data_IF_429575764802
#
_entry.id   IF_429575764802
#
_cell.length_a   1.000
_cell.length_b   1.000
_cell.length_c   1.000
_cell.angle_alpha   90.00
_cell.angle_beta   90.00
_cell.angle_gamma   90.00
#
_symmetry.space_group_name_H-M   'P 1'
#
loop_
_entity.id
_entity.type
_entity.pdbx_description
1 polymer ?
#
# COMPACT_ATOMS: atom_id res chain seq x y z
N UNK A 1 -22.16 -28.30 6.73
CA UNK A 1 -20.75 -29.08 6.78
C UNK A 1 -19.70 -28.79 7.67
N UNK A 2 -19.14 -29.74 8.40
CA UNK A 2 -18.00 -28.58 9.05
C UNK A 2 -16.47 -29.20 7.70
N UNK A 3 -16.37 -27.90 7.32
CA UNK A 3 -14.66 -27.68 6.51
C UNK A 3 -13.86 -28.61 7.19
N UNK A 4 -13.37 -29.65 6.78
CA UNK A 4 -12.31 -30.69 7.63
C UNK A 4 -11.46 -29.89 7.91
N UNK A 5 -10.83 -29.36 8.76
CA UNK A 5 -9.42 -28.85 9.28
C UNK A 5 -8.41 -29.96 8.14
N UNK A 6 -8.47 -29.19 7.17
CA UNK A 6 -7.28 -30.66 6.37
C UNK A 6 -5.68 -31.01 7.32
N UNK A 7 -5.51 -32.22 7.14
CA UNK A 7 -4.41 -33.15 7.92
C UNK A 7 -3.38 -32.56 7.34
N UNK A 8 -3.21 -32.05 5.49
CA UNK A 8 -2.26 -31.62 4.84
C UNK A 8 -2.02 -30.09 4.63
N UNK A 9 -0.82 -29.79 6.09
CA UNK A 9 -0.67 -28.35 6.08
C UNK A 9 0.61 -27.66 5.47
N UNK A 10 1.12 -29.03 3.90
CA UNK A 10 2.38 -28.54 3.27
C UNK A 10 2.17 -27.77 2.37
N UNK A 11 0.92 -27.68 2.07
CA UNK A 11 0.52 -26.24 0.84
C UNK A 11 0.08 -25.32 1.51
N UNK A 12 -0.23 -25.09 2.74
CA UNK A 12 -0.58 -23.71 3.35
C UNK A 12 0.73 -23.49 4.49
N UNK A 13 1.60 -24.22 4.88
CA UNK A 13 3.10 -23.68 5.31
C UNK A 13 3.69 -22.55 4.84
N UNK A 14 4.09 -22.65 3.27
CA UNK A 14 4.72 -21.82 2.87
C UNK A 14 4.42 -19.94 3.06
N UNK A 15 2.79 -19.80 3.00
CA UNK A 15 2.14 -18.85 2.82
C UNK A 15 2.43 -18.10 4.08
N UNK A 16 3.16 -18.48 5.30
CA UNK A 16 3.36 -17.65 6.63
C UNK A 16 4.82 -17.43 6.43
N UNK A 17 5.63 -18.10 5.26
CA UNK A 17 6.90 -17.74 5.82
C UNK A 17 7.25 -16.26 4.27
N UNK A 18 7.82 -15.24 4.92
CA UNK A 18 8.19 -14.34 4.03
C UNK A 18 9.27 -14.65 2.95
N UNK A 19 9.99 -15.49 3.24
CA UNK A 19 10.54 -16.15 1.96
C UNK A 19 9.93 -16.71 0.84
N UNK A 20 8.82 -17.05 1.03
CA UNK A 20 8.02 -18.10 0.06
C UNK A 20 7.65 -16.25 -0.99
N UNK A 21 7.45 -15.44 -1.02
CA UNK A 21 7.02 -14.51 -1.63
C UNK A 21 8.64 -13.89 -1.90
N UNK A 22 9.71 -13.92 -1.82
CA UNK A 22 10.80 -13.81 -2.32
C UNK A 22 11.30 -14.45 -3.48
N UNK A 23 10.58 -15.19 -4.05
CA UNK A 23 11.15 -16.06 -4.90
C UNK A 23 9.55 -16.22 -5.59
N UNK A 24 8.85 -17.16 -6.91
CA UNK A 24 7.94 -17.22 -7.76
C UNK A 24 7.08 -17.86 -6.77
N UNK A 25 5.65 -16.68 -5.96
CA UNK A 25 4.47 -17.72 -5.27
C UNK A 25 3.82 -18.19 -5.96
N UNK A 26 3.34 -17.83 -7.42
CA UNK A 26 2.28 -17.90 -8.62
C UNK A 26 1.47 -19.47 -8.77
N UNK A 27 2.98 -19.83 -9.05
CA UNK A 27 2.50 -21.49 -9.40
C UNK A 27 1.75 -22.23 -8.18
N UNK A 28 2.36 -22.06 -6.94
CA UNK A 28 2.41 -22.64 -5.55
C UNK A 28 0.48 -21.97 -5.01
N UNK A 29 0.14 -20.87 -5.35
CA UNK A 29 -1.30 -20.14 -5.05
C UNK A 29 -2.19 -20.52 -6.13
N UNK A 30 -1.62 -20.94 -7.50
CA UNK A 30 -2.63 -22.15 -8.29
C UNK A 30 -2.87 -23.14 -8.11
N UNK A 31 -1.82 -24.14 -7.25
CA UNK A 31 -2.20 -25.16 -7.27
C UNK A 31 -3.21 -24.97 -5.79
N UNK A 32 -2.96 -24.07 -4.84
CA UNK A 32 -3.66 -23.93 -3.40
C UNK A 32 -5.14 -23.61 -4.11
N UNK A 33 -5.43 -22.99 -5.01
CA UNK A 33 -6.96 -22.43 -5.67
C UNK A 33 -7.67 -23.38 -5.83
N UNK A 34 -6.73 -24.71 -6.81
CA UNK A 34 -7.04 -25.80 -7.43
C UNK A 34 -7.86 -27.05 -6.29
N UNK A 35 -6.60 -27.36 -5.24
CA UNK A 35 -6.89 -28.41 -4.13
C UNK A 35 -7.41 -28.10 -3.21
N UNK A 36 -7.12 -26.56 -2.37
CA UNK A 36 -7.24 -26.54 -0.95
C UNK A 36 -7.79 -24.65 -1.30
N UNK A 37 -9.13 -24.18 -1.90
CA UNK A 37 -9.20 -23.27 -1.93
C UNK A 37 -9.37 -21.81 -0.97
N UNK A 38 -10.51 -22.66 0.14
CA UNK A 38 -10.47 -22.20 1.39
C UNK A 38 -10.13 -23.35 2.82
N UNK A 39 -9.06 -23.07 3.21
CA UNK A 39 -8.04 -23.92 4.06
C UNK A 39 -7.83 -23.55 5.64
N UNK A 40 -8.03 -24.17 6.44
CA UNK A 40 -7.42 -23.62 7.81
C UNK A 40 -5.70 -23.99 7.86
N UNK A 41 -4.78 -22.86 8.09
CA UNK A 41 -3.48 -23.02 8.71
C UNK A 41 -3.18 -22.85 10.04
N UNK A 42 -2.95 -23.86 10.49
CA UNK A 42 -3.07 -24.38 12.16
C UNK A 42 -1.94 -23.14 12.93
N UNK A 43 -0.99 -22.64 12.15
CA UNK A 43 0.43 -21.52 13.20
C UNK A 43 0.29 -20.66 11.89
N UNK A 44 -0.56 -19.05 12.05
CA UNK A 44 -0.90 -18.96 13.41
C UNK A 44 -2.48 -18.65 13.69
N UNK A 45 -2.93 -20.12 13.40
CA UNK A 45 -3.94 -20.34 12.93
C UNK A 45 -5.74 -19.57 12.78
N UNK A 46 -5.73 -19.39 11.54
CA UNK A 46 -6.33 -18.81 10.33
C UNK A 46 -6.61 -19.49 9.29
N UNK A 47 -7.82 -18.76 8.41
CA UNK A 47 -8.41 -19.28 6.93
C UNK A 47 -7.89 -18.47 6.45
N UNK A 48 -7.51 -18.81 4.92
CA UNK A 48 -6.77 -18.76 3.87
C UNK A 48 -7.55 -19.14 2.77
N UNK A 49 -8.31 -17.83 2.33
CA UNK A 49 -8.97 -17.79 0.94
C UNK A 49 -8.12 -17.94 -0.21
N UNK A 50 -8.09 -18.12 -1.31
CA UNK A 50 -7.73 -18.03 -2.20
C UNK A 50 -8.01 -18.21 -3.77
N UNK A 51 -9.29 -18.14 -3.83
CA UNK A 51 -10.45 -17.76 -5.18
C UNK A 51 -10.29 -16.50 -4.80
N UNK A 52 -10.79 -16.03 -6.40
CA UNK A 52 -11.20 -14.61 -6.54
C UNK A 52 -12.79 -14.55 -6.05
N UNK A 53 -13.38 -15.02 -6.37
CA UNK A 53 -15.17 -15.17 -6.10
C UNK A 53 -14.87 -14.79 -3.91
N UNK A 54 -14.36 -15.58 -3.77
CA UNK A 54 -13.96 -15.75 -2.04
C UNK A 54 -13.38 -14.28 -1.04
N UNK A 55 -12.16 -14.12 -1.89
CA UNK A 55 -11.74 -12.63 -1.96
C UNK A 55 -12.60 -11.11 -2.02
N UNK A 56 -13.29 -11.65 -2.92
CA UNK A 56 -13.62 -10.44 -3.63
C UNK A 56 -15.67 -10.27 -2.31
N UNK A 57 -16.23 -11.69 -2.28
CA UNK A 57 -16.97 -11.64 -0.93
C UNK A 57 -16.60 -11.23 0.09
N UNK A 58 -15.45 -11.21 0.51
CA UNK A 58 -14.78 -10.88 1.98
C UNK A 58 -14.53 -9.28 1.77
N UNK A 59 -14.07 -8.88 0.56
CA UNK A 59 -13.45 -7.56 0.79
C UNK A 59 -14.64 -6.61 0.44
N UNK A 60 -15.52 -7.02 0.10
CA UNK A 60 -17.03 -6.55 0.29
C UNK A 60 -18.13 -6.53 1.41
N UNK A 61 -17.43 -6.94 2.06
CA UNK A 61 -18.43 -7.51 3.47
C UNK A 61 -17.93 -6.91 5.01
N UNK A 62 -17.45 -5.60 4.96
CA UNK A 62 -16.83 -5.29 6.17
C UNK A 62 -17.47 -5.54 7.18
N UNK A 63 -19.38 -5.26 7.48
CA UNK A 63 -20.00 -5.70 9.13
C UNK A 63 -19.38 -6.95 9.29
N UNK A 64 -19.12 -8.23 8.11
CA UNK A 64 -19.00 -9.35 8.92
C UNK A 64 -17.12 -9.70 8.44
N UNK A 65 -16.49 -9.18 7.77
CA UNK A 65 -14.81 -9.27 7.62
C UNK A 65 -14.74 -7.87 8.38
N UNK A 66 -14.04 -7.96 9.62
CA UNK A 66 -13.42 -6.29 10.14
C UNK A 66 -11.90 -6.41 10.36
N UNK A 67 -11.50 -5.03 9.98
CA UNK A 67 -10.14 -4.98 9.81
C UNK A 67 -9.12 -4.70 10.93
N UNK A 68 -10.45 -3.98 12.18
CA UNK A 68 -9.98 -3.27 13.60
C UNK A 68 -9.27 -3.88 14.44
N UNK A 69 -9.21 -6.16 13.87
CA UNK A 69 -8.27 -6.68 14.67
C UNK A 69 -7.10 -7.21 13.66
N UNK A 70 -6.56 -6.28 12.94
CA UNK A 70 -5.82 -6.67 12.44
C UNK A 70 -5.87 -7.11 10.85
N UNK A 71 -4.83 -6.76 10.13
CA UNK A 71 -4.75 -6.62 8.86
C UNK A 71 -3.71 -7.50 7.49
N UNK A 72 -2.55 -7.49 8.70
CA UNK A 72 -1.27 -8.30 8.42
C UNK A 72 -1.51 -10.25 9.40
N UNK A 73 -0.59 -10.94 8.39
CA UNK A 73 -0.23 -12.27 9.50
C UNK A 73 0.37 -11.89 10.62
N UNK A 74 1.21 -11.38 11.07
CA UNK A 74 1.99 -11.18 12.03
C UNK A 74 0.77 -10.32 12.93
N UNK A 75 -0.17 -9.52 12.74
CA UNK A 75 -1.47 -8.94 13.84
C UNK A 75 -1.76 -9.91 14.47
N UNK A 76 -2.40 -11.37 14.19
CA UNK A 76 -2.89 -12.46 14.54
C UNK A 76 -2.43 -12.71 16.07
N UNK A 77 -3.90 -12.46 17.13
CA UNK A 77 -2.98 -12.88 18.49
C UNK A 77 -2.58 -11.77 19.00
N UNK A 78 -2.11 -10.41 18.64
CA UNK A 78 -1.60 -9.15 19.17
C UNK A 78 -3.22 -8.55 19.92
N UNK A 79 -2.91 -7.83 20.60
CA UNK A 79 -3.82 -6.29 21.31
C UNK A 79 -3.34 -5.34 20.69
N UNK A 80 -4.12 -5.02 19.54
CA UNK A 80 -3.70 -3.74 18.54
C UNK A 80 -4.41 -2.59 19.04
N UNK A 81 -3.50 -1.37 19.93
CA UNK A 81 -4.26 -0.38 20.20
C UNK A 81 -5.07 0.64 19.14
N UNK A 82 -6.48 0.44 19.71
CA UNK A 82 -7.09 1.75 18.74
C UNK A 82 -6.61 3.29 18.14
N UNK A 83 -5.73 3.30 17.44
CA UNK A 83 -5.33 4.58 16.93
C UNK A 83 -5.95 5.12 15.75
N UNK A 84 -7.00 6.82 16.42
CA UNK A 84 -7.81 7.42 15.60
C UNK A 84 -6.90 7.81 14.36
N UNK A 85 -7.81 7.76 13.16
CA UNK A 85 -6.99 7.97 11.99
C UNK A 85 -6.32 7.18 10.94
N UNK A 86 -5.94 5.88 12.12
CA UNK A 86 -5.71 5.00 11.59
C UNK A 86 -6.61 4.13 10.42
N UNK A 87 -7.02 5.00 8.93
CA UNK A 87 -8.13 4.14 8.51
C UNK A 87 -7.86 2.71 7.75
N UNK A 88 -6.82 1.77 7.64
CA UNK A 88 -6.25 0.29 7.64
C UNK A 88 -7.21 -0.38 8.63
N UNK A 89 -6.78 -0.04 9.81
CA UNK A 89 -7.02 -0.82 10.83
C UNK A 89 -9.02 -0.19 11.67
N UNK A 90 -9.81 0.44 10.80
CA UNK A 90 -11.00 0.87 11.26
C UNK A 90 -11.91 0.28 10.49
N UNK A 91 -12.97 -0.02 10.97
CA UNK A 91 -14.43 -0.88 10.63
C UNK A 91 -15.54 0.62 10.24
N UNK A 92 -16.60 0.46 9.35
CA UNK A 92 -17.81 1.04 9.73
C UNK A 92 -18.38 1.35 10.54
N UNK A 93 -19.03 2.47 11.25
CA UNK A 93 -19.72 3.66 10.32
C UNK A 93 -17.98 4.38 10.40
N UNK A 94 -17.18 4.55 11.15
CA UNK A 94 -15.61 5.46 11.65
C UNK A 94 -14.87 5.35 10.35
N UNK A 95 -14.43 4.11 9.62
CA UNK A 95 -13.45 4.14 8.50
C UNK A 95 -14.66 5.20 6.97
N UNK A 96 -15.82 5.29 7.08
CA UNK A 96 -16.74 5.98 6.50
C UNK A 96 -16.75 7.48 6.65
N UNK A 97 -16.43 7.57 7.71
CA UNK A 97 -15.56 9.16 8.67
C UNK A 97 -14.90 9.51 7.55
N UNK A 98 -13.51 8.90 8.11
CA UNK A 98 -12.21 9.02 7.85
C UNK A 98 -12.23 9.41 6.09
N UNK A 99 -12.81 8.33 5.63
CA UNK A 99 -12.82 7.98 3.96
C UNK A 99 -13.44 9.61 3.26
N UNK A 100 -14.32 10.05 3.94
CA UNK A 100 -15.27 11.09 3.25
C UNK A 100 -14.06 12.27 3.42
N UNK A 101 -13.30 12.53 4.61
CA UNK A 101 -12.79 13.84 5.04
C UNK A 101 -11.39 13.62 3.69
N UNK A 102 -10.88 12.27 3.40
CA UNK A 102 -9.84 12.38 2.81
C UNK A 102 -9.77 12.24 1.08
N UNK A 103 -10.72 11.70 0.75
CA UNK A 103 -11.14 10.95 -0.35
C UNK A 103 -11.06 12.48 -1.58
N UNK A 104 -11.62 13.43 -1.19
CA UNK A 104 -11.14 15.20 -2.10
C UNK A 104 -9.98 15.34 -1.98
N UNK A 105 -8.99 14.89 -1.55
CA UNK A 105 -7.56 15.16 -1.56
C UNK A 105 -6.88 14.28 -2.89
N UNK A 106 -7.63 13.04 -3.16
CA UNK A 106 -7.27 11.69 -3.88
C UNK A 106 -8.21 11.79 -5.40
N UNK A 107 -9.16 13.25 -5.60
CA UNK A 107 -10.20 13.35 -6.65
C UNK A 107 -9.43 12.94 -8.34
N UNK A 108 -9.54 12.39 -9.00
CA UNK A 108 -9.16 12.90 -10.33
C UNK A 108 -8.82 13.84 -10.87
N UNK A 109 -9.14 15.14 -10.79
CA UNK A 109 -8.92 16.18 -11.16
C UNK A 109 -7.38 16.79 -10.53
N UNK A 110 -7.11 15.82 -9.34
CA UNK A 110 -6.07 16.49 -7.92
C UNK A 110 -4.76 15.57 -8.83
N UNK A 111 -5.57 14.34 -9.02
CA UNK A 111 -4.22 13.33 -9.61
C UNK A 111 -3.59 13.69 -11.04
N UNK A 112 -4.89 14.30 -12.13
CA UNK A 112 -4.88 15.26 -12.79
C UNK A 112 -3.48 16.40 -12.80
N UNK A 113 -3.60 17.26 -11.86
CA UNK A 113 -2.72 18.18 -11.16
C UNK A 113 -0.87 17.63 -11.25
N UNK A 114 -0.89 16.60 -10.56
CA UNK A 114 0.40 15.95 -10.51
C UNK A 114 0.66 15.57 -11.54
N UNK A 115 0.08 14.78 -12.48
CA UNK A 115 0.69 14.54 -13.55
C UNK A 115 2.36 15.31 -14.46
N UNK A 116 2.33 16.36 -14.63
CA UNK A 116 3.51 17.10 -14.82
C UNK A 116 4.15 16.85 -14.15
N UNK A 117 4.25 17.02 -13.18
CA UNK A 117 5.29 16.93 -11.81
C UNK A 117 5.79 15.26 -11.51
N UNK A 118 4.98 14.28 -11.53
CA UNK A 118 5.25 12.73 -11.70
C UNK A 118 6.03 12.64 -13.13
N UNK A 119 5.96 13.29 -14.40
CA UNK A 119 6.34 12.85 -15.37
C UNK A 119 7.54 13.90 -15.30
N UNK A 120 7.98 14.94 -14.32
CA UNK A 120 9.47 15.60 -14.45
C UNK A 120 10.14 14.88 -13.45
N UNK A 121 9.87 13.97 -12.91
CA UNK A 121 9.94 13.17 -11.65
C UNK A 121 10.82 11.62 -12.39
N UNK A 122 10.32 11.16 -12.88
CA UNK A 122 10.24 10.20 -13.66
C UNK A 122 11.36 10.53 -14.71
N UNK A 123 11.25 11.24 -15.17
CA UNK A 123 12.17 11.59 -16.53
C UNK A 123 13.50 12.22 -15.87
N UNK A 124 13.90 13.10 -14.75
CA UNK A 124 14.87 12.96 -14.41
C UNK A 124 15.72 11.55 -13.91
N UNK A 125 14.77 10.70 -12.77
CA UNK A 125 15.68 9.58 -12.25
C UNK A 125 16.16 8.86 -13.70
N UNK A 126 15.05 8.66 -14.55
CA UNK A 126 16.01 8.37 -15.72
C UNK A 126 16.93 8.70 -16.87
N UNK A 127 17.10 10.25 -16.95
CA UNK A 127 17.91 10.77 -17.26
C UNK A 127 19.56 10.56 -16.71
N UNK A 128 19.59 10.43 -15.25
CA UNK A 128 20.59 9.65 -14.66
C UNK A 128 21.02 8.24 -15.12
N UNK A 129 20.80 7.50 -16.04
CA UNK A 129 20.71 6.27 -16.66
C UNK A 129 21.66 6.33 -17.63
N UNK A 130 22.59 6.06 -17.71
CA UNK A 130 23.39 6.33 -19.26
C UNK A 130 23.26 5.14 -20.22
N UNK A 131 22.86 5.65 -21.26
CA UNK A 131 22.59 4.04 -22.44
C UNK A 131 23.58 3.10 -22.89
N UNK A 132 23.27 1.92 -22.39
CA UNK A 132 24.23 1.08 -22.62
C UNK A 132 24.48 0.22 -21.23
N UNK A 133 24.70 1.32 -19.69
CA UNK A 133 25.34 0.85 -18.79
C UNK A 133 24.29 -0.16 -18.20
N UNK A 134 24.66 -0.94 -17.03
CA UNK A 134 23.85 -1.56 -16.40
C UNK A 134 23.94 -1.48 -15.21
N UNK A 135 22.75 -1.09 -14.94
CA UNK A 135 22.24 -0.12 -13.93
C UNK A 135 20.95 -0.97 -12.87
N UNK A 136 21.36 -0.85 -11.47
CA UNK A 136 20.09 -1.21 -10.80
C UNK A 136 19.05 -0.59 -10.62
N UNK A 137 17.89 -0.92 -11.70
CA UNK A 137 16.53 0.03 -11.70
C UNK A 137 16.06 0.43 -10.31
N UNK A 138 16.29 -0.52 -9.46
CA UNK A 138 15.40 -0.54 -8.17
C UNK A 138 15.98 0.58 -7.37
N UNK A 139 17.21 0.01 -7.19
CA UNK A 139 18.00 1.15 -6.45
C UNK A 139 17.68 2.87 -7.01
N UNK A 140 18.00 2.99 -8.46
CA UNK A 140 17.98 4.18 -9.46
C UNK A 140 16.88 4.83 -9.68
N UNK A 141 15.77 3.82 -9.93
CA UNK A 141 14.35 4.48 -10.12
C UNK A 141 13.26 4.40 -9.51
N UNK A 142 13.10 2.77 -8.70
CA UNK A 142 12.00 2.10 -8.60
C UNK A 142 11.48 2.50 -7.33
N UNK A 143 12.56 3.16 -6.25
CA UNK A 143 13.00 3.54 -5.02
C UNK A 143 12.59 4.63 -4.53
N UNK A 144 13.04 5.56 -5.26
CA UNK A 144 13.41 7.42 -5.08
C UNK A 144 11.98 7.62 -5.73
N UNK A 145 11.34 7.30 -6.84
CA UNK A 145 10.10 7.40 -7.57
C UNK A 145 8.88 7.50 -6.47
N UNK A 146 8.48 6.70 -5.95
CA UNK A 146 6.93 6.89 -5.05
C UNK A 146 7.25 7.97 -3.92
N UNK A 147 8.64 7.75 -3.04
CA UNK A 147 8.84 8.91 -2.75
C UNK A 147 8.93 10.42 -2.73
N UNK A 148 9.30 10.73 -4.19
CA UNK A 148 9.15 11.51 -4.79
C UNK A 148 7.52 12.26 -5.10
N UNK A 149 6.94 11.51 -5.36
CA UNK A 149 5.30 11.82 -5.79
C UNK A 149 4.89 12.29 -4.64
N UNK A 150 5.23 10.91 -3.40
CA UNK A 150 4.21 11.54 -1.92
C UNK A 150 4.41 12.89 -1.45
N UNK A 151 6.50 13.25 -1.62
CA UNK A 151 6.42 14.64 -1.13
C UNK A 151 6.01 15.40 -2.39
N UNK A 152 5.81 15.65 -3.01
CA UNK A 152 5.24 16.19 -4.31
C UNK A 152 3.25 16.76 -3.63
N UNK A 153 2.75 15.75 -2.92
CA UNK A 153 1.45 15.26 -3.03
C UNK A 153 0.96 16.09 -1.79
N UNK A 154 2.01 15.76 -1.03
CA UNK A 154 2.14 16.60 0.63
C UNK A 154 2.92 17.61 0.64
N UNK A 155 2.83 18.29 -0.53
CA UNK A 155 3.92 19.74 -0.75
C UNK A 155 5.12 19.52 0.39
N UNK A 156 5.85 19.02 0.37
CA UNK A 156 6.78 18.85 1.20
C UNK A 156 8.46 19.37 0.22
N UNK A 157 8.90 20.61 1.01
CA UNK A 157 9.72 21.47 -0.11
C UNK A 157 10.88 20.50 -0.78
N UNK A 158 11.67 21.13 -1.56
CA UNK A 158 12.50 19.99 -1.95
C UNK A 158 13.95 19.83 -1.42
N UNK A 159 14.20 20.99 -0.30
CA UNK A 159 15.48 20.97 0.84
C UNK A 159 15.38 20.40 1.73
N UNK A 160 13.94 19.54 1.79
CA UNK A 160 13.60 18.34 2.99
C UNK A 160 13.75 17.35 2.69
N UNK A 161 13.53 16.87 1.24
CA UNK A 161 13.34 15.59 0.87
C UNK A 161 15.03 14.66 1.21
N UNK A 162 15.78 14.52 1.60
CA UNK A 162 16.62 13.66 2.06
C UNK A 162 16.12 12.92 3.99
N UNK A 163 15.66 14.52 4.07
CA UNK A 163 15.19 13.98 5.19
C UNK A 163 13.84 13.18 5.63
N UNK A 164 13.28 13.48 4.59
CA UNK A 164 11.94 12.75 4.02
C UNK A 164 12.01 11.31 4.22
N UNK A 165 13.11 11.11 3.09
CA UNK A 165 13.55 9.50 2.81
C UNK A 165 14.22 8.92 3.81
N UNK A 166 14.52 9.06 4.74
CA UNK A 166 15.40 8.92 5.82
C UNK A 166 13.80 8.43 6.89
N UNK A 167 13.28 9.08 7.09
CA UNK A 167 12.04 8.85 7.87
C UNK A 167 11.35 7.93 7.03
N UNK A 168 11.15 7.87 5.62
CA UNK A 168 10.44 7.05 5.14
C UNK A 168 10.47 5.53 5.02
N UNK A 169 11.71 5.42 4.75
CA UNK A 169 12.94 3.83 5.24
C UNK A 169 12.81 3.52 6.62
N UNK A 170 12.69 4.11 7.89
CA UNK A 170 12.72 3.95 9.00
C UNK A 170 11.39 3.35 9.35
N UNK A 171 9.97 3.73 8.87
CA UNK A 171 9.03 3.45 9.05
C UNK A 171 8.64 2.38 8.51
N UNK A 172 8.80 2.34 7.52
CA UNK A 172 8.50 1.15 6.72
C UNK A 172 9.70 -0.04 7.34
N UNK A 173 10.70 -0.20 7.50
CA UNK A 173 11.41 -1.31 8.89
C UNK A 173 10.77 -1.32 10.30
N UNK A 174 10.21 -0.12 10.71
CA UNK A 174 8.93 -0.31 11.89
C UNK A 174 8.03 -1.32 11.92
N UNK A 175 7.18 -1.80 10.54
CA UNK A 175 6.78 -2.73 10.23
C UNK A 175 7.03 -4.17 10.69
N UNK A 176 8.54 -4.58 11.09
CA UNK A 176 8.86 -5.52 11.69
C UNK A 176 9.76 -5.47 12.83
N UNK A 177 9.36 -4.20 13.56
CA UNK A 177 9.66 -3.98 14.73
C UNK A 177 10.09 -2.46 14.83
N UNK A 178 9.63 -2.04 16.29
CA UNK A 178 9.94 -0.87 16.35
C UNK A 178 11.32 -0.81 16.99
N UNK A 179 12.46 0.02 16.61
CA UNK A 179 13.64 0.40 17.46
C UNK A 179 13.61 2.22 17.66
N UNK A 180 14.38 2.64 18.79
CA UNK A 180 15.04 4.01 18.85
C UNK A 180 14.60 4.31 17.45
N UNK A 181 15.75 4.43 16.99
CA UNK A 181 15.76 5.19 15.48
C UNK A 181 14.61 5.24 15.04
N UNK A 182 13.99 4.20 14.94
CA UNK A 182 12.02 4.41 13.82
C UNK A 182 11.25 5.44 15.04
N UNK A 183 11.50 5.30 16.04
CA UNK A 183 10.74 5.98 17.14
C UNK A 183 10.86 7.96 17.45
N UNK A 184 12.25 8.24 17.06
CA UNK A 184 12.62 9.34 16.96
C UNK A 184 12.33 9.82 15.61
N UNK A 185 12.35 8.84 14.40
CA UNK A 185 11.66 9.29 13.07
C UNK A 185 10.16 9.47 13.27
N UNK A 186 9.72 9.02 14.06
CA UNK A 186 8.06 9.27 13.66
C UNK A 186 7.84 10.27 14.55
N UNK A 187 8.43 10.64 15.92
CA UNK A 187 8.67 11.82 16.62
C UNK A 187 9.00 12.92 15.55
N UNK A 188 10.09 13.03 14.61
CA UNK A 188 10.49 14.05 13.91
C UNK A 188 9.31 14.55 13.15
N UNK A 189 9.22 13.33 11.91
CA UNK A 189 8.32 13.49 11.41
C UNK A 189 6.82 14.23 11.57
N UNK A 190 6.87 13.61 12.72
CA UNK A 190 4.89 14.48 13.30
C UNK A 190 5.08 15.62 13.64
N UNK A 191 6.64 16.44 14.15
CA UNK A 191 6.67 17.30 14.53
C UNK A 191 6.39 18.31 12.98
N UNK A 192 7.70 17.73 12.05
CA UNK A 192 7.42 18.51 10.97
C UNK A 192 6.14 18.69 10.27
N UNK A 193 5.42 17.56 10.48
CA UNK A 193 4.25 17.84 10.05
C UNK A 193 2.76 18.63 10.51
N UNK A 194 2.84 18.90 12.07
CA UNK A 194 2.68 19.98 12.13
C UNK A 194 2.80 21.17 12.41
N UNK A 195 4.06 21.16 11.96
CA UNK A 195 4.67 22.75 11.49
C UNK A 195 4.35 23.21 10.18
N UNK A 196 4.36 22.00 9.40
CA UNK A 196 3.59 22.32 8.03
C UNK A 196 1.95 22.38 8.09
N UNK A 197 1.08 21.92 8.92
CA UNK A 197 -0.22 22.27 8.90
C UNK A 197 -0.44 23.21 9.47
N UNK A 198 0.27 24.01 10.61
CA UNK A 198 0.12 25.41 11.21
C UNK A 198 0.69 26.49 9.50
N UNK A 199 1.44 26.47 9.23
CA UNK A 199 1.94 26.89 7.90
C UNK A 199 0.78 27.05 6.99
N UNK A 200 0.21 25.92 6.61
CA UNK A 200 -0.51 25.39 5.77
C UNK A 200 -2.27 26.27 6.27
N UNK A 201 -2.55 25.91 7.62
CA UNK A 201 -3.71 26.70 8.17
C UNK A 201 -3.70 28.11 7.95
N UNK A 202 -2.41 28.77 7.87
CA UNK A 202 -2.18 30.12 7.55
C UNK A 202 -2.27 30.67 6.12
N UNK A 203 -1.69 30.16 5.64
CA UNK A 203 -1.11 30.53 4.03
C UNK A 203 -1.53 28.95 3.48
N UNK A 204 -2.36 28.97 2.64
CA UNK A 204 -2.58 27.27 2.15
C UNK A 204 -1.94 27.44 1.07
N UNK A 205 -1.63 26.69 0.27
CA UNK A 205 -1.04 25.93 -1.14
C UNK A 205 -1.87 25.09 -1.82
N UNK A 206 -1.32 24.58 -2.63
CA UNK A 206 -1.84 23.34 -3.80
C UNK A 206 -1.53 22.21 -3.47
N UNK A 207 -1.15 21.79 -1.57
CA UNK A 207 -0.92 20.45 -1.62
C UNK A 207 -1.96 19.79 -0.73
N UNK A 208 -1.19 18.53 -0.44
CA UNK A 208 -2.82 17.59 0.11
C UNK A 208 -3.12 17.81 1.66
N UNK A 209 -1.95 18.38 2.11
CA UNK A 209 -1.47 18.98 3.95
C UNK A 209 -2.61 20.19 3.72
N UNK A 210 -2.73 20.64 3.01
CA UNK A 210 -3.32 22.61 2.61
C UNK A 210 -4.74 22.37 2.61
N UNK A 211 -5.06 20.75 1.79
CA UNK A 211 -6.35 20.40 1.93
C UNK A 211 -7.12 19.69 2.92
N UNK A 212 -5.91 18.47 3.85
CA UNK A 212 -6.54 17.96 4.54
C UNK A 212 -6.92 18.79 6.08
N UNK A 213 -6.23 19.76 6.25
CA UNK A 213 -5.82 20.27 7.59
C UNK A 213 -7.41 21.65 7.30
N UNK A 214 -7.38 21.89 6.21
CA UNK A 214 -8.39 22.91 5.26
C UNK A 214 -9.75 22.46 5.69
N UNK A 215 -10.33 21.21 5.25
CA UNK A 215 -11.43 20.39 4.52
C UNK A 215 -12.41 20.55 6.19
N UNK A 216 -13.83 20.59 5.53
CA UNK A 216 -14.39 20.17 6.56
C UNK A 216 -15.69 19.98 5.86
N UNK A 217 -16.74 18.67 6.45
CA UNK A 217 -17.54 17.85 5.38
C UNK A 217 -18.44 17.23 6.69
N UNK A 218 -19.65 18.11 6.54
CA UNK A 218 -21.24 17.73 7.36
C UNK A 218 -20.34 18.51 9.17
N UNK A 219 -19.79 19.62 9.21
CA UNK A 219 -19.20 19.94 10.01
C UNK A 219 -18.08 19.66 10.93
N UNK A 220 -17.33 18.27 10.13
CA UNK A 220 -16.70 17.75 10.85
C UNK A 220 -14.88 17.61 10.16
N UNK A 221 -14.04 17.34 10.83
CA UNK A 221 -12.47 17.88 10.76
C UNK A 221 -11.69 16.73 11.06
N UNK A 222 -10.50 16.83 10.45
CA UNK A 222 -9.46 15.89 11.37
C UNK A 222 -8.72 16.65 12.23
N UNK A 223 -8.45 15.92 13.53
CA UNK A 223 -7.64 17.00 14.16
C UNK A 223 -6.32 16.36 13.90
N UNK A 224 -5.28 17.40 14.58
CA UNK A 224 -3.97 17.15 14.56
C UNK A 224 -3.36 15.75 14.21
N UNK A 225 -3.61 14.43 15.20
CA UNK A 225 -3.59 13.08 15.67
C UNK A 225 -4.31 12.59 14.21
N UNK A 226 -4.98 12.81 13.80
CA UNK A 226 -5.82 11.86 13.13
C UNK A 226 -5.29 12.51 11.74
N UNK A 227 -4.69 13.39 10.99
CA UNK A 227 -3.69 14.35 10.11
C UNK A 227 -2.54 13.42 10.53
N UNK A 228 -1.89 13.36 11.51
CA UNK A 228 -0.68 12.79 11.44
C UNK A 228 -0.60 11.63 11.29
N UNK A 229 -1.48 10.55 11.94
CA UNK A 229 -1.26 9.16 11.43
C UNK A 229 -1.79 9.11 9.87
N UNK A 230 -2.32 10.14 9.48
CA UNK A 230 -3.09 9.60 8.14
C UNK A 230 -1.67 9.69 7.16
N UNK A 231 -1.29 11.05 6.99
CA UNK A 231 0.38 11.41 6.63
C UNK A 231 1.08 9.69 6.95
N UNK A 232 1.40 9.45 8.38
CA UNK A 232 2.20 8.54 8.22
C UNK A 232 1.69 7.00 7.15
N UNK A 233 0.69 7.08 7.15
CA UNK A 233 -0.03 5.77 6.47
C UNK A 233 -0.12 6.29 4.94
N UNK A 234 0.16 7.31 4.48
CA UNK A 234 0.16 7.59 3.58
C UNK A 234 1.32 7.06 2.52
N UNK A 235 2.15 7.30 3.30
CA UNK A 235 4.23 7.45 3.51
C UNK A 235 4.09 5.69 3.79
N UNK A 236 3.74 5.22 4.16
CA UNK A 236 3.96 3.58 4.28
C UNK A 236 3.39 2.78 2.97
N UNK A 237 2.08 3.27 3.30
CA UNK A 237 1.24 2.21 2.07
C UNK A 237 1.77 2.78 0.77
N UNK A 238 1.91 4.29 0.25
CA UNK A 238 2.21 4.56 -0.68
C UNK A 238 3.43 4.04 -1.83
N UNK A 239 4.78 3.90 -0.35
CA UNK A 239 5.91 3.36 -0.76
C UNK A 239 6.16 2.21 -1.69
N UNK A 240 6.43 1.36 -0.55
CA UNK A 240 6.72 -0.22 -1.28
C UNK A 240 5.71 -0.42 -2.29
N UNK A 241 4.52 -0.69 -2.21
CA UNK A 241 3.61 -1.17 -3.33
C UNK A 241 3.75 -0.21 -4.46
N UNK A 242 4.21 0.91 -4.73
CA UNK A 242 4.34 1.25 -5.79
C UNK A 242 5.77 1.11 -6.50
N UNK A 243 6.66 1.08 -5.80
CA UNK A 243 7.87 0.31 -6.08
C UNK A 243 7.99 -0.72 -6.28
N UNK A 244 7.32 -1.83 -5.92
CA UNK A 244 7.45 -3.30 -6.43
C UNK A 244 6.13 -3.51 -7.83
N UNK A 245 5.27 -2.41 -8.10
CA UNK A 245 4.76 -2.38 -9.58
C UNK A 245 5.55 -1.89 -10.03
N UNK A 246 7.05 -0.78 -10.13
CA UNK A 246 7.32 -0.14 -10.92
C UNK A 246 8.51 -1.22 -11.68
N UNK A 247 9.02 -1.33 -10.73
CA UNK A 247 10.07 -3.13 -10.87
C UNK A 247 9.64 -3.87 -11.85
N UNK A 248 8.60 -4.64 -10.63
CA UNK A 248 8.01 -5.87 -11.50
C UNK A 248 7.42 -5.70 -12.61
N UNK A 249 6.99 -4.69 -13.28
CA UNK A 249 6.57 -4.25 -14.45
C UNK A 249 7.71 -4.21 -15.55
N UNK A 250 9.02 -3.93 -15.18
CA UNK A 250 9.63 -4.05 -15.93
C UNK A 250 10.56 -5.30 -16.15
N UNK A 251 10.46 -6.11 -15.15
CA UNK A 251 10.77 -7.53 -14.83
C UNK A 251 10.13 -8.27 -15.90
N UNK A 252 8.71 -8.07 -15.69
CA UNK A 252 7.71 -8.85 -16.47
C UNK A 252 7.93 -8.29 -18.12
N UNK A 253 8.42 -6.86 -18.13
CA UNK A 253 8.38 -6.49 -19.87
C UNK A 253 9.97 -7.02 -20.23
N UNK A 254 10.69 -7.41 -19.22
CA UNK A 254 11.94 -7.80 -20.29
C UNK A 254 12.27 -9.22 -20.44
N UNK A 255 11.25 -10.12 -19.64
CA UNK A 255 10.85 -11.76 -19.79
C UNK A 255 9.96 -11.78 -20.87
N UNK A 256 9.26 -10.73 -21.16
CA UNK A 256 8.11 -10.68 -22.95
C UNK A 256 8.63 -9.48 -23.95
N UNK A 257 9.54 -9.53 -24.18
CA UNK A 257 10.28 -8.58 -25.03
C UNK A 257 9.60 -8.07 -26.25
N UNK A 258 8.75 -9.30 -26.98
CA UNK A 258 7.49 -8.91 -27.76
C UNK A 258 6.56 -7.95 -27.49
N UNK A 259 5.52 -8.33 -26.09
CA UNK A 259 5.07 -7.13 -25.50
C UNK A 259 5.39 -5.81 -24.91
N UNK A 260 7.16 -5.50 -24.72
CA UNK A 260 7.95 -5.11 -24.30
C UNK A 260 7.89 -3.63 -26.25
N UNK A 261 8.36 -4.83 -26.96
CA UNK A 261 8.35 -4.35 -28.37
C UNK A 261 6.93 -3.25 -29.11
N UNK A 262 5.42 -4.39 -28.53
CA UNK A 262 4.15 -3.76 -29.04
C UNK A 262 3.95 -2.18 -28.66
N UNK A 263 4.37 -2.09 -27.03
CA UNK A 263 4.15 -0.63 -26.29
C UNK A 263 4.76 0.28 -26.61
N UNK A 264 6.38 0.43 -27.21
CA UNK A 264 7.20 1.12 -27.70
C UNK A 264 6.74 1.25 -29.43
N UNK A 265 6.25 0.20 -30.17
CA UNK A 265 5.36 0.73 -31.05
C UNK A 265 3.94 1.72 -31.09
N UNK A 266 3.14 1.25 -29.77
CA UNK A 266 1.91 2.23 -29.58
C UNK A 266 1.62 2.27 -28.08
N UNK A 267 2.65 3.21 -27.66
CA UNK A 267 1.89 4.22 -26.56
C UNK A 267 0.46 4.62 -26.29
N UNK A 268 -0.49 4.44 -27.14
CA UNK A 268 -1.74 4.22 -26.67
C UNK A 268 -2.52 3.08 -25.84
N UNK A 269 -1.34 2.46 -25.55
CA UNK A 269 -1.95 0.90 -25.00
C UNK A 269 -1.66 0.81 -23.48
N UNK A 270 -0.13 1.85 -23.17
CA UNK A 270 0.02 2.03 -21.96
C UNK A 270 -1.01 1.68 -20.74
N UNK A 271 -2.14 2.58 -20.68
CA UNK A 271 -3.42 2.60 -19.81
C UNK A 271 -3.60 1.62 -19.40
N UNK A 272 -3.77 0.38 -20.48
CA UNK A 272 -4.17 -1.51 -20.58
C UNK A 272 -3.21 -1.92 -20.11
N UNK A 273 -1.98 -1.53 -20.19
CA UNK A 273 -0.26 -2.24 -19.65
C UNK A 273 -0.16 -2.09 -18.16
N UNK A 274 -0.57 -1.19 -17.66
CA UNK A 274 -0.46 -0.51 -16.25
C UNK A 274 -1.66 -1.34 -15.58
N UNK A 275 -2.95 -1.43 -16.40
CA UNK A 275 -3.64 -2.64 -15.44
C UNK A 275 -3.46 -3.82 -15.62
N UNK A 276 -2.99 -4.81 -16.39
CA UNK A 276 -2.08 -5.73 -16.69
C UNK A 276 -0.70 -5.41 -15.68
N UNK A 277 -0.35 -5.06 -15.55
CA UNK A 277 1.13 -4.80 -14.58
C UNK A 277 0.48 -4.71 -13.25
N UNK A 278 -0.31 -4.18 -13.00
CA UNK A 278 -0.96 -4.38 -11.41
C UNK A 278 -1.50 -5.57 -11.53
N UNK A 279 -2.10 -6.36 -12.33
CA UNK A 279 -2.38 -7.50 -12.34
C UNK A 279 -1.19 -8.78 -11.96
N UNK A 280 -0.60 -8.61 -12.33
CA UNK A 280 0.59 -9.22 -12.97
C UNK A 280 1.56 -9.36 -11.42
N UNK A 281 2.06 -8.01 -11.22
CA UNK A 281 2.89 -7.96 -10.02
C UNK A 281 2.21 -8.44 -8.67
N UNK A 282 1.23 -8.07 -8.72
CA UNK A 282 0.16 -8.16 -7.26
C UNK A 282 0.98 -7.34 -6.15
N UNK A 283 1.36 -6.28 -6.28
CA UNK A 283 2.04 -5.53 -5.41
C UNK A 283 1.81 -6.39 -3.67
N UNK A 284 0.42 -6.35 -3.21
CA UNK A 284 -0.19 -6.24 -2.06
C UNK A 284 -0.63 -7.93 -2.50
N UNK A 285 0.44 -8.87 -1.87
CA UNK A 285 -0.39 -10.12 -2.05
C UNK A 285 -1.33 -10.99 -0.97
N UNK A 286 -1.42 -10.41 0.07
CA UNK A 286 -2.48 -11.02 1.25
C UNK A 286 -3.05 -9.78 1.96
N UNK A 287 -4.18 -9.45 2.35
CA UNK A 287 -5.15 -9.19 3.46
C UNK A 287 -5.05 -9.95 4.52
N UNK A 288 -5.33 -9.58 5.88
CA UNK A 288 -6.01 -10.46 6.58
C UNK A 288 -7.76 -9.77 6.90
N UNK A 289 -8.72 -9.95 7.75
CA UNK A 289 -10.15 -10.04 8.18
C UNK A 289 -10.18 -11.16 9.32
N UNK A 290 -10.85 -10.45 10.17
CA UNK A 290 -11.65 -11.39 11.24
C UNK A 290 -13.03 -11.08 10.82
N UNK A 291 -13.20 -12.54 10.85
CA UNK A 291 -14.93 -12.96 11.00
C UNK A 291 -15.34 -12.09 12.65
N UNK A 292 -16.93 -11.65 12.23
CA UNK A 292 -17.56 -11.24 13.42
C UNK A 292 -18.64 -12.55 13.88
N UNK A 293 -18.72 -13.70 12.98
CA UNK A 293 -19.77 -14.42 12.76
C UNK A 293 -19.30 -15.69 11.89
N UNK A 294 -19.84 -16.73 12.99
CA UNK A 294 -20.02 -18.15 11.42
C UNK A 294 -20.72 -17.85 10.33
N UNK A 295 -20.03 -18.08 9.24
CA UNK A 295 -20.14 -17.61 7.57
C UNK A 295 -19.89 -19.36 7.17
N UNK A 296 -21.04 -19.25 5.97
CA UNK A 296 -20.51 -20.43 4.80
C UNK A 296 -19.97 -19.44 3.65
N UNK A 297 -18.56 -20.00 3.81
CA UNK A 297 -18.00 -19.91 2.55
C UNK A 297 -17.45 -20.63 1.49
N UNK A 298 -18.35 -21.14 1.06
CA UNK A 298 -17.97 -22.46 -0.42
C UNK A 298 -18.64 -23.31 0.13
N UNK A 299 -19.93 -23.20 1.17
CA UNK A 299 -20.90 -24.64 1.58
C UNK A 299 -20.49 -25.15 2.91
#
# INVERSE_FOLDING_TARGET
MTHRRSSDQSLLLPIADPNFYARDPFPHLARLRAEAPLAWLEDPGCWIASRHEDILRISRDPQTFISSKGILLMDIGRDLPEIPGALLYVDPPEHGRYRKLVNPGFSTARIRMLESSIRTRARSLLSEIESGEITDFVQSVALPFPLLVIADLLGVPGDDWPRFAVWTDLMIGAASGITPESEAALIEMATYFLDLVAERRRDPSDDLVSMLCNIEVDGERLDDAELMMFYGQLLVAGNETTRNLVSGTFVALSEHPDQWSALRADPSAIPTAVEEALRWTTPVISFMRTATRDIDLNG
#
